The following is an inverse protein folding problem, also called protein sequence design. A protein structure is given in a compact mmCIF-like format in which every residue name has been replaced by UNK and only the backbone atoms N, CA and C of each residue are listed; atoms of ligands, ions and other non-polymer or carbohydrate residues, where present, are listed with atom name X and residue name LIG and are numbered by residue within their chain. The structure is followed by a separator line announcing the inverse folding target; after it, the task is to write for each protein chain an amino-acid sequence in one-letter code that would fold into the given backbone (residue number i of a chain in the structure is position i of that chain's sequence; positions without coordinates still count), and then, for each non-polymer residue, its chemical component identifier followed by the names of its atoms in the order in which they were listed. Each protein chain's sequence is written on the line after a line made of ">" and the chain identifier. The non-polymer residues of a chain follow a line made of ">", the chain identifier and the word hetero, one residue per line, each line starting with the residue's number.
data_IF_028029881829
#
_entry.id   IF_028029881829
#
_cell.length_a   1.000
_cell.length_b   1.000
_cell.length_c   1.000
_cell.angle_alpha   90.00
_cell.angle_beta   90.00
_cell.angle_gamma   90.00
#
_symmetry.space_group_name_H-M   'P 1'
#
loop_
_entity.id
_entity.type
_entity.pdbx_description
1 polymer ?
#
# COMPACT_ATOMS: atom_id res chain seq x y z
N UNK A 1 -1.87 5.97 4.53
CA UNK A 1 -0.40 5.73 5.29
C UNK A 1 0.45 5.67 5.28
N UNK A 2 1.40 6.43 5.27
CA UNK A 2 2.46 6.07 4.79
C UNK A 2 3.34 5.67 5.83
N UNK A 3 3.54 4.34 6.59
CA UNK A 3 4.16 3.94 7.38
C UNK A 3 5.68 4.66 7.69
N UNK A 4 5.87 5.26 8.74
CA UNK A 4 6.85 5.72 9.14
C UNK A 4 8.20 4.60 9.94
N UNK A 5 7.98 3.53 9.22
CA UNK A 5 9.22 2.65 9.53
C UNK A 5 10.38 3.06 9.00
N UNK A 6 11.30 2.07 9.73
CA UNK A 6 12.76 2.35 9.41
C UNK A 6 12.82 2.10 7.62
N UNK A 7 11.84 1.36 7.41
CA UNK A 7 12.30 1.03 5.45
C UNK A 7 11.37 2.03 4.74
N UNK A 8 10.44 2.77 5.87
CA UNK A 8 10.20 3.78 4.95
C UNK A 8 11.29 5.15 4.77
N UNK A 9 12.36 5.29 5.59
CA UNK A 9 13.19 6.39 5.86
C UNK A 9 14.05 6.15 4.33
N UNK A 10 14.02 4.63 3.59
CA UNK A 10 14.72 4.67 2.71
C UNK A 10 13.97 4.82 0.71
N UNK A 11 12.71 4.74 1.36
CA UNK A 11 11.36 5.05 0.25
C UNK A 11 11.27 6.28 -0.03
N UNK A 12 11.01 7.25 1.30
CA UNK A 12 10.93 8.71 0.80
C UNK A 12 11.85 9.17 -0.08
N UNK A 13 13.52 9.02 0.14
CA UNK A 13 14.41 9.23 -0.75
C UNK A 13 14.38 9.06 -2.54
N UNK A 14 12.87 8.06 -2.57
CA UNK A 14 12.74 8.09 -3.75
C UNK A 14 11.40 8.51 -4.27
N UNK A 15 10.75 8.86 -3.47
CA UNK A 15 9.00 9.28 -3.89
C UNK A 15 9.35 10.65 -4.46
N UNK A 16 8.46 10.88 -5.35
CA UNK A 16 8.34 12.33 -6.34
C UNK A 16 7.26 12.63 -6.00
N UNK A 17 6.08 11.88 -5.67
CA UNK A 17 4.79 12.57 -5.93
C UNK A 17 4.03 11.92 -5.05
N UNK A 18 2.94 12.77 -4.48
CA UNK A 18 1.94 11.62 -3.70
C UNK A 18 0.36 12.81 -3.87
N UNK A 19 -0.23 11.76 -4.42
CA UNK A 19 -1.79 12.08 -4.77
C UNK A 19 -2.52 11.25 -3.67
N UNK A 20 -3.31 12.33 -2.69
CA UNK A 20 -4.47 11.94 -1.92
C UNK A 20 -5.77 13.27 -1.93
N UNK A 21 -6.80 12.15 -2.12
CA UNK A 21 -8.01 13.06 -1.63
C UNK A 21 -8.56 13.53 -0.45
N UNK A 22 -8.29 12.68 0.57
CA UNK A 22 -8.35 13.04 1.85
C UNK A 22 -8.32 13.97 2.59
N UNK A 23 -7.28 14.92 1.92
CA UNK A 23 -6.78 16.37 3.03
C UNK A 23 -6.20 17.19 1.95
N UNK A 24 -5.67 18.13 2.21
CA UNK A 24 -4.62 19.08 1.71
C UNK A 24 -3.03 18.71 2.07
N UNK A 25 -1.90 19.68 1.57
CA UNK A 25 -0.81 19.22 1.94
C UNK A 25 -0.26 18.98 3.49
N UNK A 26 -0.71 20.19 3.84
CA UNK A 26 -0.91 20.47 5.48
C UNK A 26 -1.16 18.64 6.29
N UNK A 27 -2.15 18.48 6.22
CA UNK A 27 -2.67 17.10 6.50
C UNK A 27 -1.71 16.19 6.28
N UNK A 28 -1.53 15.59 4.93
CA UNK A 28 -0.58 15.00 4.64
C UNK A 28 0.50 14.96 5.36
N UNK A 29 1.38 16.03 5.55
CA UNK A 29 2.58 16.67 6.22
C UNK A 29 2.46 16.01 7.66
N UNK A 30 1.36 16.20 8.37
CA UNK A 30 0.99 15.91 9.58
C UNK A 30 0.98 14.69 9.68
N UNK A 31 0.20 13.93 8.85
CA UNK A 31 0.32 12.18 8.98
C UNK A 31 1.51 11.74 9.33
N UNK A 32 2.29 12.46 7.63
CA UNK A 32 3.95 11.61 7.71
C UNK A 32 5.17 12.36 9.29
N UNK A 33 4.70 13.39 9.54
CA UNK A 33 5.68 14.04 11.17
C UNK A 33 5.10 12.69 12.11
N UNK A 34 3.72 12.68 12.51
CA UNK A 34 3.22 12.10 13.33
C UNK A 34 2.46 10.63 12.97
N UNK A 35 2.96 9.55 13.65
CA UNK A 35 2.18 8.30 13.72
C UNK A 35 1.90 7.58 14.88
N UNK A 36 0.36 6.75 14.67
CA UNK A 36 0.45 6.71 16.18
C UNK A 36 0.42 5.10 16.74
N UNK A 37 1.38 4.65 15.98
CA UNK A 37 2.06 3.70 16.69
C UNK A 37 3.70 3.88 16.83
N UNK A 38 4.23 4.41 15.47
CA UNK A 38 6.14 4.90 15.64
C UNK A 38 6.00 6.06 16.07
N UNK A 39 5.18 6.98 16.60
CA UNK A 39 5.57 8.04 17.08
C UNK A 39 5.91 9.07 15.98
N UNK A 40 6.62 9.94 16.28
CA UNK A 40 7.09 11.03 15.73
C UNK A 40 8.54 10.86 14.68
N UNK A 41 8.34 10.79 13.54
CA UNK A 41 9.35 11.07 12.65
C UNK A 41 10.05 12.50 12.59
N UNK A 42 10.70 11.94 13.29
CA UNK A 42 12.13 13.48 13.34
C UNK A 42 12.61 13.93 12.03
N UNK A 43 12.14 14.25 11.18
CA UNK A 43 12.25 15.16 10.03
C UNK A 43 11.97 15.98 9.60
N UNK A 44 12.68 17.03 9.02
CA UNK A 44 12.09 18.38 8.78
C UNK A 44 11.36 18.77 7.50
N UNK A 45 10.01 18.63 8.10
CA UNK A 45 8.99 18.39 6.79
C UNK A 45 8.45 19.98 6.95
N UNK A 46 8.52 20.79 5.26
CA UNK A 46 8.24 22.17 5.42
C UNK A 46 7.08 21.67 3.99
N UNK A 47 5.80 22.63 4.29
CA UNK A 47 4.44 22.51 3.08
C UNK A 47 4.49 23.94 2.21
N UNK A 48 4.61 23.36 1.00
CA UNK A 48 4.10 24.45 0.13
C UNK A 48 3.18 24.02 -0.39
N UNK A 49 1.87 24.67 -1.17
CA UNK A 49 0.69 24.28 -1.80
C UNK A 49 0.16 23.46 -2.42
N UNK A 50 1.45 23.13 -3.28
CA UNK A 50 1.68 21.57 -3.93
C UNK A 50 2.84 20.85 -3.89
N UNK A 51 3.38 21.26 -2.90
CA UNK A 51 4.63 20.45 -2.91
C UNK A 51 4.99 20.53 -1.16
N UNK A 52 5.50 19.23 -0.84
CA UNK A 52 6.02 18.48 0.53
C UNK A 52 7.13 18.69 0.22
N UNK A 53 7.83 19.24 1.48
CA UNK A 53 9.61 19.21 1.23
C UNK A 53 10.19 18.49 2.64
N UNK A 54 10.52 17.44 2.66
CA UNK A 54 11.58 16.43 3.70
C UNK A 54 13.02 16.68 3.48
N UNK A 55 13.07 17.16 4.54
CA UNK A 55 14.71 17.35 4.54
C UNK A 55 14.70 19.00 3.25
N UNK A 56 15.67 18.24 1.98
CA UNK A 56 16.14 18.75 0.61
C UNK A 56 14.80 18.38 -0.44
N UNK A 57 14.34 17.45 0.11
CA UNK A 57 13.85 16.82 -1.20
C UNK A 57 12.30 17.14 -1.15
N UNK A 58 11.89 17.44 -3.05
CA UNK A 58 10.26 18.19 -2.71
C UNK A 58 9.81 17.26 -3.46
N UNK A 59 8.33 16.66 -3.43
CA UNK A 59 7.53 15.61 -3.40
C UNK A 59 6.43 16.90 -3.74
N UNK A 60 6.22 16.42 -5.25
CA UNK A 60 5.24 17.07 -5.37
C UNK A 60 3.73 16.63 -4.74
N UNK A 61 2.44 17.62 -4.43
CA UNK A 61 0.91 17.50 -3.68
C UNK A 61 -0.01 17.45 -4.62
N UNK A 62 -0.43 16.29 -5.02
CA UNK A 62 -1.81 16.43 -6.01
C UNK A 62 -3.13 15.93 -4.58
N UNK A 63 -4.46 16.06 -5.93
CA UNK A 63 -5.64 15.95 -4.80
C UNK A 63 -6.72 15.43 -6.12
N UNK A 64 -6.28 14.93 -7.25
CA UNK A 64 -7.01 14.38 -8.06
C UNK A 64 -8.02 12.97 -7.73
N UNK A 65 -9.28 12.95 -8.16
CA UNK A 65 -9.99 11.62 -8.12
C UNK A 65 -9.86 10.89 -8.33
N UNK A 66 -9.69 10.81 -9.77
CA UNK A 66 -9.18 10.18 -11.00
C UNK A 66 -7.38 9.95 -11.01
N UNK A 67 -6.84 8.77 -10.53
CA UNK A 67 -5.70 8.79 -10.85
C UNK A 67 -5.01 8.67 -12.37
N UNK A 68 -6.04 9.05 -13.20
CA UNK A 68 -5.32 8.91 -14.53
C UNK A 68 -5.44 9.81 -15.19
N UNK A 69 -5.81 11.41 -14.17
CA UNK A 69 -6.52 12.83 -14.21
C UNK A 69 -4.77 13.51 -13.62
N UNK A 70 -3.85 12.65 -12.73
CA UNK A 70 -2.64 13.05 -12.33
C UNK A 70 -1.65 13.33 -13.61
N UNK A 71 -0.79 14.15 -13.05
CA UNK A 71 0.33 14.86 -13.79
C UNK A 71 1.59 13.79 -13.55
N UNK A 72 1.48 12.44 -13.63
CA UNK A 72 2.76 11.50 -13.32
C UNK A 72 3.63 11.86 -14.09
N UNK A 73 3.77 12.05 -15.16
CA UNK A 73 4.69 12.29 -16.34
C UNK A 73 5.71 13.78 -16.11
N UNK A 74 5.57 14.97 -14.86
CA UNK A 74 5.46 15.90 -14.30
C UNK A 74 6.55 15.43 -13.26
N UNK A 75 6.63 14.30 -12.53
CA UNK A 75 7.32 13.67 -11.55
C UNK A 75 7.95 12.54 -11.69
N UNK A 76 8.47 12.41 -13.11
CA UNK A 76 9.19 11.08 -13.61
C UNK A 76 8.85 9.62 -13.06
N UNK A 77 7.89 9.65 -12.72
CA UNK A 77 7.23 8.53 -11.82
C UNK A 77 7.62 6.88 -12.88
N UNK A 78 8.23 6.36 -12.18
CA UNK A 78 8.64 4.80 -12.68
C UNK A 78 7.47 4.08 -12.50
N UNK A 79 7.13 3.94 -10.90
CA UNK A 79 6.26 3.21 -10.07
C UNK A 79 5.44 3.64 -9.05
N UNK A 80 4.01 2.97 -9.48
CA UNK A 80 3.06 3.69 -8.13
C UNK A 80 2.52 2.69 -7.41
N UNK A 81 3.14 3.46 -5.85
CA UNK A 81 2.75 2.64 -4.72
C UNK A 81 0.91 2.51 -4.27
N UNK A 82 -0.10 2.22 -5.10
CA UNK A 82 -1.50 2.44 -5.03
C UNK A 82 -2.13 1.84 -3.45
N UNK A 83 -2.00 2.63 -3.00
CA UNK A 83 -2.34 2.17 -1.19
C UNK A 83 -3.89 3.16 -0.79
N UNK A 84 -4.77 3.22 -1.98
CA UNK A 84 -5.94 3.67 -1.62
C UNK A 84 -6.99 2.28 -1.09
N UNK A 85 -6.74 1.51 -1.52
CA UNK A 85 -7.76 0.33 -0.95
C UNK A 85 -8.76 0.04 -1.73
N UNK A 86 -8.94 0.86 -3.20
CA UNK A 86 -10.23 1.20 -4.32
C UNK A 86 -10.04 0.29 -5.46
N UNK A 87 -9.27 0.39 -5.38
CA UNK A 87 -8.34 -0.37 -6.96
C UNK A 87 -7.70 -1.82 -6.86
N UNK A 88 -8.90 -2.68 -6.49
CA UNK A 88 -8.61 -4.29 -6.07
C UNK A 88 -8.97 -5.18 -7.11
N UNK A 89 -8.91 -4.82 -8.45
CA UNK A 89 -9.35 -5.49 -9.68
C UNK A 89 -8.34 -5.25 -10.78
N UNK A 90 -8.10 -6.06 -11.78
CA UNK A 90 -7.26 -5.76 -13.03
C UNK A 90 -7.59 -4.62 -13.95
N UNK A 91 -8.96 -4.87 -14.07
CA UNK A 91 -9.70 -3.63 -14.39
C UNK A 91 -9.73 -2.33 -14.49
N UNK A 92 -9.18 -2.00 -12.68
CA UNK A 92 -8.88 -0.86 -12.40
C UNK A 92 -7.34 -0.65 -11.96
N UNK A 93 -6.49 -1.73 -12.49
CA UNK A 93 -5.00 -1.49 -12.26
C UNK A 93 -4.10 -1.43 -13.57
N UNK A 94 -5.25 -2.48 -14.75
CA UNK A 94 -4.54 -2.14 -16.13
C UNK A 94 -4.31 -0.78 -16.76
N UNK A 95 -4.69 0.17 -16.61
CA UNK A 95 -5.01 1.34 -16.90
C UNK A 95 -3.58 2.58 -16.67
N UNK A 96 -2.89 1.56 -15.54
CA UNK A 96 -1.67 1.91 -14.60
C UNK A 96 -0.50 1.74 -15.83
N UNK A 97 -0.69 0.98 -16.53
CA UNK A 97 0.23 0.39 -17.60
C UNK A 97 -0.45 0.88 -18.93
N UNK A 98 -1.48 0.63 -19.58
CA UNK A 98 -2.19 0.80 -20.90
C UNK A 98 -2.10 2.35 -20.94
N UNK A 99 -2.36 2.72 -20.01
CA UNK A 99 -2.75 4.71 -20.24
C UNK A 99 -1.81 5.57 -19.88
N UNK A 100 -0.86 5.18 -18.59
CA UNK A 100 0.18 5.91 -17.93
C UNK A 100 1.35 5.25 -18.08
N UNK A 101 1.73 3.83 -19.03
CA UNK A 101 3.03 3.67 -19.53
C UNK A 101 3.89 3.47 -18.09
N UNK A 102 3.20 3.28 -16.96
CA UNK A 102 4.06 2.94 -15.96
C UNK A 102 4.46 1.12 -16.08
N UNK A 103 5.97 1.24 -15.42
CA UNK A 103 7.14 0.10 -15.50
C UNK A 103 6.20 -0.81 -14.47
N UNK A 104 5.87 -0.21 -13.21
CA UNK A 104 5.72 -1.14 -11.78
C UNK A 104 4.28 -0.64 -12.02
N UNK A 105 3.21 -1.21 -10.72
CA UNK A 105 2.67 -1.39 -9.70
C UNK A 105 2.66 -1.50 -8.75
N UNK A 106 2.60 -1.49 -7.32
CA UNK A 106 2.83 -2.18 -6.04
C UNK A 106 1.20 -1.56 -5.25
N UNK A 107 0.87 -3.07 -5.32
CA UNK A 107 -0.72 -2.78 -3.98
C UNK A 107 -0.64 -2.79 -2.78
N UNK A 108 -0.91 -2.39 -2.04
CA UNK A 108 -1.09 -2.01 -0.56
C UNK A 108 -1.83 -3.00 -0.28
N UNK A 109 -2.61 -3.82 -0.84
CA UNK A 109 -3.69 -4.82 -0.59
C UNK A 109 -3.92 -5.76 -1.39
N UNK A 110 -4.60 -7.33 -1.26
CA UNK A 110 -4.78 -8.28 -1.71
C UNK A 110 -5.68 -7.64 -3.13
N UNK A 111 -5.68 -7.98 -4.23
CA UNK A 111 -6.27 -7.92 -5.94
C UNK A 111 -6.62 -9.50 -6.00
N UNK A 112 -8.11 -8.88 -6.14
CA UNK A 112 -9.23 -10.17 -6.43
C UNK A 112 -8.61 -10.33 -8.30
N UNK A 113 -8.49 -11.81 -8.38
CA UNK A 113 -8.57 -12.29 -9.86
C UNK A 113 -6.98 -12.10 -10.34
N UNK A 114 -5.75 -12.24 -9.92
CA UNK A 114 -4.73 -12.18 -9.92
C UNK A 114 -4.33 -13.74 -10.39
N UNK A 115 -4.02 -14.35 -11.05
CA UNK A 115 -3.39 -15.33 -11.58
C UNK A 115 -1.83 -15.60 -11.01
N UNK A 116 -1.58 -16.27 -10.12
CA UNK A 116 0.16 -15.93 -9.65
C UNK A 116 0.80 -16.36 -10.91
N UNK A 117 1.57 -15.52 -11.54
CA UNK A 117 2.92 -16.63 -12.61
C UNK A 117 3.11 -15.54 -13.64
N UNK A 118 1.91 -14.98 -14.11
CA UNK A 118 2.05 -14.37 -15.74
C UNK A 118 3.14 -12.82 -15.86
N UNK A 119 2.25 -11.77 -14.61
CA UNK A 119 2.73 -10.10 -14.69
C UNK A 119 2.39 -10.40 -13.54
N UNK A 120 1.75 -11.01 -12.51
CA UNK A 120 1.04 -10.44 -11.26
C UNK A 120 2.32 -11.56 -10.07
N UNK A 121 2.28 -10.89 -8.97
CA UNK A 121 3.17 -11.43 -7.76
C UNK A 121 2.43 -11.21 -6.97
N UNK A 122 1.60 -11.84 -5.63
CA UNK A 122 1.75 -11.85 -4.57
C UNK A 122 2.75 -12.09 -3.27
N UNK A 123 3.04 -10.63 -2.80
CA UNK A 123 4.22 -10.74 -1.84
C UNK A 123 4.19 -11.33 -0.54
N UNK A 124 4.78 -11.76 0.59
CA UNK A 124 5.34 -11.77 1.64
C UNK A 124 6.79 -11.80 2.12
N UNK A 125 6.85 -10.69 2.38
CA UNK A 125 8.58 -10.48 2.16
C UNK A 125 8.93 -11.08 3.46
N UNK A 126 9.77 -11.82 3.22
CA UNK A 126 10.70 -12.85 3.64
C UNK A 126 10.00 -14.03 3.97
N UNK A 127 8.92 -14.43 3.05
CA UNK A 127 8.73 -15.64 2.53
C UNK A 127 8.72 -16.10 0.69
N UNK A 128 8.38 -15.40 0.40
CA UNK A 128 8.25 -15.33 -1.20
C UNK A 128 9.12 -14.39 -2.17
N UNK A 129 9.74 -13.20 -1.60
CA UNK A 129 10.37 -12.16 -2.64
C UNK A 129 11.22 -12.67 -3.08
N UNK A 130 11.83 -13.89 -3.24
CA UNK A 130 12.74 -14.74 -4.38
C UNK A 130 12.28 -14.69 -5.41
N UNK A 131 10.81 -15.26 -5.36
CA UNK A 131 10.40 -15.21 -6.39
C UNK A 131 9.45 -14.90 -7.89
N UNK A 132 10.08 -13.39 -6.90
CA UNK A 132 9.73 -11.78 -7.69
C UNK A 132 11.27 -11.91 -9.09
N UNK A 133 10.56 -11.37 -9.91
CA UNK A 133 11.27 -11.66 -11.20
C UNK A 133 10.91 -9.88 -12.04
N UNK A 134 11.45 -9.38 -11.93
CA UNK A 134 11.43 -7.60 -12.77
C UNK A 134 11.12 -7.56 -14.18
N UNK A 135 11.72 -8.91 -14.93
CA UNK A 135 11.36 -9.10 -16.25
C UNK A 135 9.48 -9.25 -16.48
N UNK A 136 9.35 -10.07 -15.51
CA UNK A 136 7.58 -10.37 -15.86
C UNK A 136 6.68 -9.59 -14.76
N UNK A 137 7.04 -9.50 -13.67
CA UNK A 137 6.01 -9.24 -12.84
C UNK A 137 6.27 -7.91 -12.57
N UNK A 138 4.72 -7.29 -13.62
CA UNK A 138 4.74 -5.64 -13.09
C UNK A 138 3.75 -5.57 -12.23
N UNK A 139 2.99 -6.18 -12.12
CA UNK A 139 2.33 -6.14 -10.61
C UNK A 139 2.47 -6.70 -9.36
N UNK A 140 2.77 -5.71 -8.33
CA UNK A 140 3.24 -6.81 -7.09
C UNK A 140 2.02 -6.50 -6.10
N UNK A 141 1.62 -7.66 -5.27
CA UNK A 141 1.17 -7.18 -4.55
C UNK A 141 1.35 -7.36 -3.04
N UNK A 142 1.21 -6.63 -2.16
CA UNK A 142 1.69 -6.98 -0.36
C UNK A 142 0.57 -7.70 0.50
N UNK A 143 0.10 -8.55 -0.29
CA UNK A 143 -0.75 -9.95 -0.02
C UNK A 143 -1.74 -8.74 0.98
N UNK A 144 -2.21 -9.83 2.02
CA UNK A 144 -3.65 -9.34 3.09
C UNK A 144 -2.54 -9.11 4.37
N UNK A 145 -2.82 -8.04 5.70
CA UNK A 145 -2.90 -8.25 6.70
C UNK A 145 -2.46 -9.58 7.88
N UNK A 146 -3.80 -10.51 7.12
CA UNK A 146 -4.18 -11.48 7.84
C UNK A 146 -2.89 -12.66 7.26
N UNK A 147 -2.44 -12.77 6.28
CA UNK A 147 -1.43 -13.40 5.30
C UNK A 147 0.15 -13.20 6.22
N UNK A 148 0.15 -11.43 5.93
CA UNK A 148 1.33 -11.07 6.22
C UNK A 148 1.89 -11.84 8.18
N UNK A 149 0.93 -11.91 8.60
CA UNK A 149 0.84 -12.64 9.87
C UNK A 149 1.05 -13.62 9.90
N UNK A 150 0.43 -14.29 9.65
CA UNK A 150 0.30 -15.89 9.03
C UNK A 150 1.17 -16.41 8.78
N UNK A 151 1.63 -16.36 7.19
CA UNK A 151 2.59 -17.06 6.77
C UNK A 151 4.23 -17.08 7.19
N UNK A 152 4.66 -15.80 8.06
CA UNK A 152 6.17 -16.30 8.92
C UNK A 152 5.49 -16.97 9.75
N UNK A 153 4.64 -17.71 10.61
CA UNK A 153 4.64 -18.02 11.75
C UNK A 153 4.61 -19.85 11.18
N UNK A 154 3.52 -19.68 10.28
CA UNK A 154 3.43 -21.15 9.37
C UNK A 154 4.72 -21.60 8.42
N UNK A 155 5.52 -20.99 8.03
CA UNK A 155 7.12 -21.63 7.40
C UNK A 155 7.65 -22.01 8.80
N UNK A 156 7.88 -21.05 9.34
CA UNK A 156 8.67 -21.27 10.93
C UNK A 156 8.60 -22.68 11.73
N UNK A 157 7.31 -23.22 11.55
CA UNK A 157 6.47 -23.92 12.03
C UNK A 157 6.53 -25.32 11.09
N UNK A 158 6.52 -25.05 9.77
CA UNK A 158 6.42 -26.11 8.94
C UNK A 158 8.00 -26.46 8.43
N UNK A 159 9.15 -25.70 8.65
CA UNK A 159 10.46 -25.65 8.46
C UNK A 159 11.13 -26.80 9.61
N UNK A 160 10.24 -26.44 10.74
CA UNK A 160 11.11 -27.07 11.75
C UNK A 160 10.44 -28.56 12.08
N UNK A 161 9.03 -28.54 12.05
CA UNK A 161 8.38 -29.81 12.97
C UNK A 161 7.14 -30.10 11.48
N UNK A 162 6.92 -29.47 10.57
CA UNK A 162 6.50 -30.47 9.95
C UNK A 162 4.58 -30.46 9.75
N UNK A 163 4.07 -29.59 9.23
CA UNK A 163 2.77 -29.55 9.37
C UNK A 163 1.85 -30.77 8.41
N UNK A 164 0.91 -31.21 9.12
CA UNK A 164 0.27 -32.32 8.40
C UNK A 164 -1.50 -31.71 8.00
N UNK A 165 -1.61 -30.82 8.89
CA UNK A 165 -2.64 -30.36 8.78
C UNK A 165 -2.95 -29.33 10.07
N UNK A 166 -4.03 -28.41 9.67
CA UNK A 166 -4.32 -27.40 10.70
C UNK A 166 -5.28 -26.64 10.61
N UNK A 167 -6.15 -26.00 11.68
CA UNK A 167 -6.97 -25.18 11.64
C UNK A 167 -6.54 -23.49 11.97
N UNK A 168 -7.30 -22.28 11.68
CA UNK A 168 -6.85 -21.26 11.54
C UNK A 168 -8.34 -20.34 12.46
N UNK A 169 -7.63 -19.74 13.25
CA UNK A 169 -8.93 -18.91 13.78
C UNK A 169 -8.28 -17.45 14.02
N UNK A 170 -8.35 -16.70 13.37
CA UNK A 170 -8.51 -15.10 13.02
C UNK A 170 -9.35 -14.53 13.97
N UNK A 171 -8.59 -13.39 15.15
CA UNK A 171 -9.07 -12.64 16.19
C UNK A 171 -8.29 -11.27 15.42
N UNK A 172 -9.11 -10.39 14.87
CA UNK A 172 -8.88 -9.35 14.11
C UNK A 172 -9.34 -7.85 14.60
N UNK A 173 -8.04 -7.16 14.72
CA UNK A 173 -8.54 -5.84 15.21
C UNK A 173 -9.55 -5.26 14.32
N UNK A 174 -10.04 -3.65 14.57
CA UNK A 174 -10.89 -3.27 13.79
C UNK A 174 -9.94 -2.87 12.81
N UNK A 175 -10.98 -2.49 11.69
CA UNK A 175 -10.21 -1.97 10.65
C UNK A 175 -11.02 -0.83 9.96
N UNK A 176 -10.72 0.32 9.15
CA UNK A 176 -11.30 1.22 8.47
C UNK A 176 -12.37 1.01 7.83
N UNK A 177 -12.74 -0.13 7.18
CA UNK A 177 -13.83 -1.00 6.96
C UNK A 177 -15.12 -1.03 7.22
N UNK A 178 -15.09 -1.35 8.89
CA UNK A 178 -16.14 -1.44 9.87
C UNK A 178 -16.24 0.28 10.43
N UNK A 179 -17.78 0.18 10.60
CA UNK A 179 -17.71 1.39 12.17
C UNK A 179 -17.86 0.95 13.32
N UNK A 180 -17.54 1.91 13.93
CA UNK A 180 -17.54 1.99 15.32
C UNK A 180 -18.88 2.11 15.75
N UNK A 181 -19.66 3.07 14.96
CA UNK A 181 -21.11 3.60 15.17
C UNK A 181 -21.70 2.91 13.57
N UNK A 182 -22.98 2.20 13.92
CA UNK A 182 -24.09 2.09 13.24
C UNK A 182 -23.94 2.46 12.29
N UNK A 183 -23.86 2.35 11.15
CA UNK A 183 -23.93 2.99 9.49
C UNK A 183 -24.22 1.76 8.37
N UNK A 184 -25.14 2.07 7.62
CA UNK A 184 -25.59 1.19 6.41
C UNK A 184 -24.22 1.43 5.29
N UNK A 185 -24.91 -0.38 5.42
CA UNK A 185 -23.38 -1.32 4.72
C UNK A 185 -24.22 -2.18 4.15
N UNK A 186 -24.11 -2.79 3.22
CA UNK A 186 -24.46 -4.02 2.42
C UNK A 186 -23.86 -5.25 3.45
N UNK A 187 -22.47 -5.44 3.82
CA UNK A 187 -22.30 -6.02 4.81
C UNK A 187 -23.10 -5.88 5.65
N UNK A 188 -23.54 -6.78 6.46
CA UNK A 188 -24.55 -6.34 8.26
C UNK A 188 -23.19 -6.78 8.87
N UNK A 189 -22.07 -7.63 8.46
CA UNK A 189 -21.66 -7.78 9.53
C UNK A 189 -20.20 -6.76 9.97
N UNK A 190 -20.89 -5.55 8.34
CA UNK A 190 -19.43 -5.01 8.88
C UNK A 190 -20.51 -3.22 9.28
N UNK A 191 -21.93 -3.21 9.48
CA UNK A 191 -22.51 -1.95 9.86
C UNK A 191 -22.64 -1.68 11.16
N UNK A 192 -22.45 -2.63 12.13
CA UNK A 192 -22.21 -2.73 13.52
C UNK A 192 -20.81 -2.61 13.86
N UNK A 193 -20.11 -2.09 14.79
CA UNK A 193 -18.90 -1.97 15.84
C UNK A 193 -19.11 -3.08 16.85
#
# INVERSE_FOLDING_TARGET
>A
TLEASSAASDVYKRQTHINEIAGDSNAAAHLLEFDSVHGRWGKDIEVKEEEIIIEEKKLAYTSFKNYLDVPWEKSSVDIILECTGKNKKPDKLNPYFDSLGMKRVIVACPVKGIVAGEESLNIVYGINQSLYDPSKHKLVTAASCTTNCLAPIVKVINENFSIKHGAITTIHDVTNTQVPVDFYKSDLRRARG
#
